data_IF_978076128576
#
_entry.id   IF_978076128576
#
_cell.length_a   1.000
_cell.length_b   1.000
_cell.length_c   1.000
_cell.angle_alpha   90.00
_cell.angle_beta   90.00
_cell.angle_gamma   90.00
#
_symmetry.space_group_name_H-M   'P 1'
#
loop_
_entity.id
_entity.type
_entity.pdbx_description
1 polymer ?
#
# COMPACT_ATOMS: atom_id res chain seq x y z
N UNK A 1 -29.84 1.34 23.48
CA UNK A 1 -30.27 1.50 24.29
C UNK A 1 -31.09 2.59 24.69
N UNK A 2 -30.68 3.85 24.66
CA UNK A 2 -31.67 4.87 24.95
C UNK A 2 -33.23 4.92 24.46
N UNK A 3 -33.16 4.66 22.51
CA UNK A 3 -34.47 4.33 21.96
C UNK A 3 -35.24 2.85 23.11
N UNK A 4 -34.86 1.81 23.32
CA UNK A 4 -35.39 0.83 23.88
C UNK A 4 -35.73 1.26 25.46
N UNK A 5 -34.99 2.08 26.36
CA UNK A 5 -35.82 2.85 27.46
C UNK A 5 -36.77 3.65 27.05
N UNK A 6 -36.93 4.37 25.80
CA UNK A 6 -38.26 5.17 25.68
C UNK A 6 -38.91 3.88 25.40
N UNK A 7 -38.77 3.17 24.52
CA UNK A 7 -39.94 2.57 24.14
C UNK A 7 -40.33 1.28 25.08
N UNK A 8 -39.76 0.40 25.72
CA UNK A 8 -40.04 -0.70 26.89
C UNK A 8 -40.13 -0.04 27.92
N UNK A 9 -39.64 0.94 28.34
CA UNK A 9 -39.07 1.03 30.02
C UNK A 9 -40.36 1.95 30.32
N UNK A 10 -40.05 3.16 29.57
CA UNK A 10 -41.10 4.46 29.42
C UNK A 10 -42.11 4.50 29.00
N UNK A 11 -42.74 3.45 27.79
CA UNK A 11 -43.75 3.32 27.07
C UNK A 11 -44.25 4.51 26.70
N UNK A 12 -42.96 4.92 26.29
CA UNK A 12 -43.58 6.75 25.53
C UNK A 12 -42.57 6.59 23.91
N UNK A 13 -43.65 6.42 22.74
CA UNK A 13 -43.32 6.29 21.63
C UNK A 13 -42.44 7.55 21.24
N UNK A 14 -40.77 6.54 20.94
CA UNK A 14 -39.84 6.95 20.95
C UNK A 14 -39.92 8.52 20.28
N UNK A 15 -39.55 9.60 21.25
CA UNK A 15 -40.05 11.60 21.12
C UNK A 15 -38.73 11.49 19.65
N UNK A 16 -39.00 12.58 18.97
CA UNK A 16 -38.32 13.17 17.41
C UNK A 16 -38.75 14.35 17.86
N UNK A 17 -37.40 15.26 18.05
CA UNK A 17 -36.42 14.74 18.35
C UNK A 17 -35.89 14.55 19.61
N UNK A 18 -34.74 13.73 19.94
CA UNK A 18 -34.71 13.07 21.64
C UNK A 18 -33.30 13.06 21.73
N UNK A 19 -33.13 12.96 22.90
CA UNK A 19 -31.68 12.87 23.23
C UNK A 19 -30.21 11.14 22.98
N UNK A 20 -31.28 10.69 22.04
CA UNK A 20 -30.85 9.46 21.71
C UNK A 20 -30.52 10.48 19.44
N UNK A 21 -31.29 10.99 19.27
CA UNK A 21 -30.75 11.77 17.62
C UNK A 21 -29.62 12.51 18.09
N UNK A 22 -29.70 13.25 19.25
CA UNK A 22 -27.96 13.54 19.77
C UNK A 22 -27.08 13.05 19.96
N UNK A 23 -27.12 11.47 20.35
CA UNK A 23 -25.73 10.68 20.08
C UNK A 23 -25.48 10.39 18.81
N UNK A 24 -26.57 9.73 18.09
CA UNK A 24 -26.54 9.61 16.49
C UNK A 24 -25.82 10.44 15.72
N UNK A 25 -26.18 12.14 15.86
CA UNK A 25 -25.37 13.19 14.85
C UNK A 25 -24.46 13.32 15.70
N UNK A 26 -23.87 13.41 16.96
CA UNK A 26 -22.35 13.27 17.23
C UNK A 26 -21.83 12.32 16.86
N UNK A 27 -22.13 10.85 16.91
CA UNK A 27 -21.29 9.98 16.48
C UNK A 27 -21.27 9.98 14.97
N UNK A 28 -21.67 10.30 13.85
CA UNK A 28 -21.80 10.68 12.41
C UNK A 28 -21.16 11.84 12.41
N UNK A 29 -20.99 12.95 12.79
CA UNK A 29 -20.13 13.49 12.89
C UNK A 29 -18.64 13.54 13.13
N UNK A 30 -18.80 12.66 14.01
CA UNK A 30 -17.16 11.82 14.73
C UNK A 30 -16.89 11.15 13.23
N UNK A 31 -17.58 10.10 12.58
CA UNK A 31 -17.26 9.78 11.90
C UNK A 31 -16.96 10.81 10.30
N UNK A 32 -18.01 11.73 10.02
CA UNK A 32 -17.37 12.42 9.17
C UNK A 32 -15.91 13.44 8.96
N UNK A 33 -15.79 13.09 10.53
CA UNK A 33 -14.17 14.56 10.79
C UNK A 33 -13.26 12.90 10.34
N UNK A 34 -13.46 12.27 11.11
CA UNK A 34 -12.45 11.17 10.99
C UNK A 34 -12.04 10.74 9.39
N UNK A 35 -12.96 10.58 8.61
CA UNK A 35 -13.28 10.13 6.78
C UNK A 35 -12.68 11.39 6.12
N UNK A 36 -12.70 12.65 6.22
CA UNK A 36 -11.61 14.00 5.62
C UNK A 36 -10.67 13.87 6.62
N UNK A 37 -10.70 13.40 7.69
CA UNK A 37 -8.71 13.45 8.20
C UNK A 37 -8.18 12.43 7.34
N UNK A 38 -8.59 11.26 7.27
CA UNK A 38 -8.20 10.16 6.23
C UNK A 38 -7.73 10.57 5.05
N UNK A 39 -8.75 10.90 4.39
CA UNK A 39 -8.31 11.71 3.15
C UNK A 39 -7.42 13.01 2.78
N UNK A 40 -7.52 13.74 4.00
CA UNK A 40 -6.32 14.51 3.94
C UNK A 40 -4.85 13.65 4.16
N UNK A 41 -5.25 12.66 5.30
CA UNK A 41 -3.66 12.58 5.74
C UNK A 41 -3.16 11.55 4.55
N UNK A 42 -3.73 10.59 4.04
CA UNK A 42 -3.68 9.86 2.89
C UNK A 42 -3.26 10.53 1.40
N UNK A 43 -3.52 11.92 1.83
CA UNK A 43 -3.48 12.64 0.37
C UNK A 43 -4.18 11.80 -0.59
N UNK A 44 -5.11 11.32 -0.43
CA UNK A 44 -6.06 10.96 -1.67
C UNK A 44 -6.24 12.00 -3.04
N UNK A 45 -5.74 10.94 -3.50
CA UNK A 45 -5.67 11.96 -5.38
C UNK A 45 -6.63 10.31 -6.15
N UNK A 46 -7.98 10.21 -6.15
CA UNK A 46 -8.35 9.93 -7.47
C UNK A 46 -7.98 10.20 -8.73
N UNK A 47 -7.32 8.85 -8.99
CA UNK A 47 -6.78 9.26 -10.91
C UNK A 47 -7.86 8.29 -11.38
N UNK A 48 -8.03 8.76 -12.95
CA UNK A 48 -8.62 7.87 -13.88
C UNK A 48 -9.91 7.62 -13.75
N UNK A 49 -10.41 6.72 -14.04
CA UNK A 49 -11.78 6.27 -13.98
C UNK A 49 -12.12 5.84 -12.82
N UNK A 50 -11.87 5.57 -11.61
CA UNK A 50 -11.75 5.58 -9.94
C UNK A 50 -12.73 7.14 -9.74
N UNK A 51 -12.09 7.98 -10.34
CA UNK A 51 -12.41 9.72 -9.84
C UNK A 51 -13.90 9.89 -10.32
N UNK A 52 -13.97 9.47 -11.58
CA UNK A 52 -15.62 9.37 -12.28
C UNK A 52 -16.71 8.43 -11.50
N UNK A 53 -15.93 7.29 -11.18
CA UNK A 53 -17.01 6.35 -10.60
C UNK A 53 -17.34 6.76 -9.29
N UNK A 54 -16.60 7.10 -8.44
CA UNK A 54 -16.35 8.09 -7.28
C UNK A 54 -17.56 8.94 -7.14
N UNK A 55 -17.37 9.95 -8.24
CA UNK A 55 -18.37 11.24 -8.14
C UNK A 55 -19.53 10.93 -8.87
N UNK A 56 -19.89 9.96 -9.54
CA UNK A 56 -21.07 9.32 -9.88
C UNK A 56 -21.97 9.06 -8.91
N UNK A 57 -21.44 7.67 -8.35
CA UNK A 57 -21.90 7.40 -7.13
C UNK A 57 -22.48 8.43 -5.64
N UNK A 58 -21.68 9.43 -5.55
CA UNK A 58 -22.37 10.20 -4.90
C UNK A 58 -23.48 11.21 -4.99
N UNK A 59 -23.26 11.35 -6.59
CA UNK A 59 -24.28 12.24 -7.71
C UNK A 59 -25.33 11.05 -7.65
N UNK A 60 -25.36 10.15 -7.72
CA UNK A 60 -26.41 9.10 -7.92
C UNK A 60 -27.34 9.55 -6.42
N UNK A 61 -26.27 9.20 -5.71
CA UNK A 61 -27.43 9.25 -4.10
C UNK A 61 -27.78 10.73 -3.54
N UNK A 62 -26.97 11.40 -4.07
CA UNK A 62 -27.79 13.14 -3.86
C UNK A 62 -28.93 13.20 -4.73
N UNK A 63 -28.71 12.71 -5.80
CA UNK A 63 -30.19 12.63 -6.89
C UNK A 63 -31.15 11.85 -5.82
N UNK A 64 -31.11 10.62 -5.32
CA UNK A 64 -32.07 9.90 -4.67
C UNK A 64 -32.42 10.51 -3.30
N UNK A 65 -31.29 10.81 -2.40
CA UNK A 65 -31.86 11.95 -1.18
C UNK A 65 -32.49 12.93 -1.69
N UNK A 66 -32.73 13.43 -2.64
CA UNK A 66 -33.49 14.57 -3.14
C UNK A 66 -34.68 14.20 -3.12
N UNK A 67 -34.68 13.32 -4.39
CA UNK A 67 -35.81 13.55 -4.70
C UNK A 67 -36.99 12.23 -3.85
N UNK A 68 -36.54 11.39 -2.87
CA UNK A 68 -36.83 10.62 -2.05
C UNK A 68 -37.14 11.17 -0.59
N UNK A 69 -36.47 11.66 0.02
CA UNK A 69 -36.47 12.61 1.01
C UNK A 69 -36.59 14.18 0.83
N UNK A 70 -35.68 15.15 0.27
CA UNK A 70 -35.42 16.85 0.58
C UNK A 70 -36.89 17.08 0.05
N UNK A 71 -37.13 16.60 -0.94
CA UNK A 71 -38.40 17.11 -1.91
C UNK A 71 -39.85 16.91 -1.54
N UNK A 72 -40.16 16.02 -0.62
CA UNK A 72 -41.38 15.23 0.27
C UNK A 72 -41.50 15.98 1.14
N UNK A 73 -39.85 16.41 2.23
CA UNK A 73 -39.94 17.15 3.04
C UNK A 73 -40.16 19.12 3.04
N UNK A 74 -40.41 19.24 1.79
CA UNK A 74 -39.61 20.65 1.34
C UNK A 74 -41.87 21.15 1.14
N UNK A 75 -42.15 20.12 0.27
CA UNK A 75 -43.46 20.28 0.01
C UNK A 75 -44.42 20.01 1.09
N UNK A 76 -44.39 19.32 1.97
CA UNK A 76 -44.86 19.20 3.32
C UNK A 76 -43.94 19.49 4.59
N UNK A 77 -43.24 20.63 4.65
CA UNK A 77 -42.26 20.73 5.67
C UNK A 77 -42.73 20.78 7.14
N UNK A 78 -42.34 20.12 8.08
CA UNK A 78 -42.80 20.17 9.62
C UNK A 78 -43.58 21.53 10.12
N UNK A 79 -44.08 21.18 10.86
CA UNK A 79 -44.45 22.83 11.50
C UNK A 79 -43.61 23.06 12.54
N UNK A 80 -42.78 22.03 12.96
CA UNK A 80 -41.39 22.31 13.81
C UNK A 80 -40.00 22.37 13.31
N UNK A 81 -39.86 23.48 13.12
CA UNK A 81 -38.45 23.90 12.56
C UNK A 81 -37.06 23.43 13.01
N UNK A 82 -37.46 22.89 14.32
CA UNK A 82 -36.46 22.17 15.10
C UNK A 82 -36.11 20.61 14.20
N UNK A 83 -37.49 20.41 14.00
CA UNK A 83 -37.30 18.85 13.08
C UNK A 83 -37.22 18.82 12.23
N UNK A 84 -37.49 19.90 11.30
CA UNK A 84 -37.07 19.99 10.16
C UNK A 84 -35.37 20.58 9.57
N UNK A 85 -34.96 21.38 10.72
CA UNK A 85 -33.65 21.81 10.71
C UNK A 85 -32.36 20.23 10.58
N UNK A 86 -33.09 18.95 11.93
CA UNK A 86 -32.44 17.90 12.24
C UNK A 86 -32.83 17.08 11.01
N UNK A 87 -33.82 17.17 10.09
CA UNK A 87 -33.85 16.32 9.36
C UNK A 87 -32.38 16.78 8.55
N UNK A 88 -32.84 17.78 8.04
CA UNK A 88 -31.72 18.51 6.83
C UNK A 88 -30.18 18.13 7.62
N UNK A 89 -30.11 18.14 8.43
CA UNK A 89 -28.45 17.98 9.16
C UNK A 89 -28.14 16.35 9.11
N UNK A 90 -29.37 15.45 9.69
CA UNK A 90 -29.31 13.81 8.98
C UNK A 90 -28.96 13.89 7.63
N UNK A 91 -29.20 14.56 6.93
CA UNK A 91 -28.96 13.94 5.21
C UNK A 91 -27.83 15.13 4.41
N UNK A 92 -28.01 15.87 5.42
CA UNK A 92 -26.37 16.49 4.88
C UNK A 92 -25.50 15.93 5.52
N UNK A 93 -25.62 15.18 6.52
CA UNK A 93 -24.27 13.95 7.64
C UNK A 93 -23.83 12.79 6.33
N UNK A 94 -25.36 11.96 6.09
CA UNK A 94 -25.04 10.94 5.34
C UNK A 94 -24.58 11.25 3.68
N UNK A 95 -24.66 12.44 3.26
CA UNK A 95 -23.85 12.55 1.97
C UNK A 95 -22.18 12.74 2.34
N UNK A 96 -22.36 13.68 3.32
CA UNK A 96 -20.74 13.81 3.83
C UNK A 96 -19.96 12.56 4.06
N UNK A 97 -21.11 11.70 5.17
CA UNK A 97 -20.29 10.17 5.19
C UNK A 97 -20.14 9.21 4.25
N UNK A 98 -20.92 9.49 2.75
CA UNK A 98 -20.61 8.99 1.77
C UNK A 98 -19.85 8.85 0.70
N UNK A 99 -19.80 10.60 1.16
CA UNK A 99 -18.62 10.96 -0.27
C UNK A 99 -17.10 10.71 0.45
N UNK A 100 -17.24 10.70 1.76
CA UNK A 100 -16.03 10.26 2.81
C UNK A 100 -15.52 8.36 2.29
N UNK A 101 -16.30 7.75 2.73
CA UNK A 101 -16.17 6.65 2.82
C UNK A 101 -15.87 6.13 1.14
N UNK A 102 -16.62 6.78 0.32
CA UNK A 102 -16.54 6.10 -1.15
C UNK A 102 -15.40 6.83 -1.64
N UNK A 103 -14.43 7.69 -1.08
CA UNK A 103 -13.47 8.52 -1.35
C UNK A 103 -12.78 7.52 -1.52
N UNK A 104 -12.16 6.83 -0.07
CA UNK A 104 -11.39 6.20 0.48
C UNK A 104 -11.82 4.68 0.19
N UNK A 105 -13.02 3.90 -0.06
CA UNK A 105 -12.63 3.20 -0.79
C UNK A 105 -11.89 2.84 -2.40
N UNK A 106 -12.67 3.77 -3.02
CA UNK A 106 -11.59 4.11 -4.06
C UNK A 106 -10.03 4.13 -4.16
N UNK A 107 -10.04 4.74 -3.03
CA UNK A 107 -8.47 4.83 -3.00
C UNK A 107 -7.70 4.14 -2.61
N UNK A 108 -7.78 3.34 -1.78
CA UNK A 108 -7.38 2.32 -1.16
C UNK A 108 -7.65 0.96 -2.04
N UNK A 109 -8.67 0.81 -2.77
CA UNK A 109 -9.20 -0.59 -3.22
C UNK A 109 -7.99 -1.41 -3.99
N UNK A 110 -6.95 -1.05 -3.30
CA UNK A 110 -5.73 -2.25 -4.44
C UNK A 110 -4.76 -3.12 -3.12
N UNK A 111 -4.75 -3.97 -3.35
CA UNK A 111 -4.10 -4.79 -2.22
C UNK A 111 -5.15 -4.71 -1.49
N UNK A 112 -4.30 -5.65 -0.01
CA UNK A 112 -4.91 -6.27 0.69
C UNK A 112 -5.73 -5.40 1.85
N UNK A 113 -4.90 -4.25 2.02
CA UNK A 113 -5.28 -3.94 2.76
C UNK A 113 -6.79 -2.72 2.27
N UNK A 114 -6.84 -2.63 0.76
CA UNK A 114 -7.96 -2.11 0.00
C UNK A 114 -9.29 -2.86 0.13
N UNK A 115 -9.02 -4.26 0.60
CA UNK A 115 -10.34 -5.25 0.33
C UNK A 115 -10.95 -4.83 2.06
N UNK A 116 -9.91 -4.69 2.82
CA UNK A 116 -10.21 -4.86 4.86
C UNK A 116 -10.84 -3.16 4.45
N UNK A 117 -10.78 -2.43 4.03
CA UNK A 117 -11.39 -1.28 3.90
C UNK A 117 -12.56 -0.66 3.38
N UNK A 118 -13.00 -1.63 1.88
CA UNK A 118 -13.85 -1.97 0.95
C UNK A 118 -14.95 -3.00 2.08
N UNK A 119 -14.88 -3.26 2.98
CA UNK A 119 -15.95 -3.69 3.92
C UNK A 119 -16.13 -2.97 4.84
N UNK A 120 -15.47 -2.40 5.28
CA UNK A 120 -15.67 -1.16 6.14
C UNK A 120 -16.95 -0.23 6.03
N UNK A 121 -16.55 0.44 4.10
CA UNK A 121 -16.95 1.18 3.87
C UNK A 121 -18.23 0.74 3.14
N UNK A 122 -18.48 -0.44 2.52
CA UNK A 122 -19.81 -1.35 2.88
C UNK A 122 -20.66 -0.92 3.83
N UNK A 123 -19.80 -1.50 5.09
CA UNK A 123 -21.23 -1.61 6.07
C UNK A 123 -21.56 0.05 6.07
N UNK A 124 -20.56 0.86 6.02
CA UNK A 124 -21.15 2.52 5.88
C UNK A 124 -22.21 2.76 4.91
N UNK A 125 -22.02 2.15 3.59
CA UNK A 125 -22.96 2.62 2.57
C UNK A 125 -24.31 1.82 3.05
N UNK A 126 -24.44 0.39 3.47
CA UNK A 126 -25.53 -0.28 3.91
C UNK A 126 -26.48 0.85 5.05
N UNK A 127 -25.53 1.48 6.02
CA UNK A 127 -26.25 2.06 7.02
C UNK A 127 -26.71 3.29 6.44
N UNK A 128 -26.31 4.00 5.78
CA UNK A 128 -26.70 5.37 4.56
C UNK A 128 -28.22 4.58 3.98
N UNK A 129 -27.92 3.61 3.37
CA UNK A 129 -28.96 3.34 2.69
C UNK A 129 -30.36 2.88 3.43
N UNK A 130 -29.76 1.86 4.98
CA UNK A 130 -31.17 1.64 5.74
C UNK A 130 -31.69 3.39 5.63
N UNK A 131 -31.09 4.31 6.31
CA UNK A 131 -31.66 5.17 6.49
C UNK A 131 -32.47 6.08 6.05
N UNK A 132 -31.82 5.98 4.47
CA UNK A 132 -33.19 6.36 3.20
C UNK A 132 -34.26 6.17 3.58
N UNK A 133 -34.08 4.38 3.44
CA UNK A 133 -35.36 3.57 3.40
C UNK A 133 -36.35 3.98 4.93
N UNK A 134 -35.63 3.96 5.79
CA UNK A 134 -36.55 4.44 7.43
C UNK A 134 -36.81 5.60 7.26
N UNK A 135 -36.39 7.10 6.03
CA UNK A 135 -36.70 8.68 6.43
C UNK A 135 -38.29 8.29 5.25
N UNK A 136 -38.15 7.37 3.74
CA UNK A 136 -38.89 7.20 2.93
C UNK A 136 -39.96 6.61 3.86
N UNK A 137 -39.97 5.16 4.46
CA UNK A 137 -40.78 4.49 5.09
C UNK A 137 -41.93 5.55 6.03
N UNK A 138 -41.20 6.21 7.07
CA UNK A 138 -41.65 7.04 8.48
C UNK A 138 -42.36 7.77 7.58
N UNK A 139 -42.22 8.97 6.76
CA UNK A 139 -42.81 9.92 6.05
C UNK A 139 -43.86 9.71 5.29
N UNK A 140 -44.43 7.99 4.66
CA UNK A 140 -45.07 7.90 4.37
C UNK A 140 -46.48 7.16 5.13
N UNK A 141 -45.41 6.71 6.60
CA UNK A 141 -46.17 5.81 7.75
C UNK A 141 -45.90 4.18 6.88
N UNK A 142 -45.74 4.02 6.18
CA UNK A 142 -44.92 2.52 6.26
C UNK A 142 -44.03 1.76 7.22
N UNK A 143 -43.02 2.31 7.66
CA UNK A 143 -42.63 2.16 9.31
C UNK A 143 -43.68 1.72 10.37
N UNK A 144 -43.74 0.55 10.92
CA UNK A 144 -44.55 -0.07 11.54
C UNK A 144 -46.30 0.44 11.57
N UNK A 145 -46.89 0.20 10.81
CA UNK A 145 -48.09 0.96 10.58
C UNK A 145 -49.14 -0.19 11.80
N UNK A 146 -49.78 0.73 12.35
CA UNK A 146 -50.35 0.46 13.55
C UNK A 146 -49.51 -0.69 15.07
N UNK A 147 -48.03 -0.30 14.68
CA UNK A 147 -47.25 -1.18 15.51
C UNK A 147 -47.05 -2.74 14.72
N UNK A 148 -46.94 -2.53 13.39
CA UNK A 148 -47.25 -3.80 12.84
C UNK A 148 -46.12 -3.71 11.85
N UNK A 149 -45.24 -4.67 12.01
CA UNK A 149 -43.80 -4.75 11.30
C UNK A 149 -44.27 -5.16 9.51
N UNK A 150 -43.98 -4.55 8.82
CA UNK A 150 -44.46 -4.56 7.33
C UNK A 150 -42.85 -5.33 6.38
N UNK A 151 -43.40 -5.76 5.44
CA UNK A 151 -41.41 -6.08 4.90
C UNK A 151 -40.65 -5.11 4.23
N UNK A 152 -41.34 -3.49 4.26
CA UNK A 152 -40.18 -2.63 4.45
C UNK A 152 -39.94 -2.23 5.73
N UNK A 153 -40.80 -1.85 6.89
CA UNK A 153 -39.51 -2.41 8.15
C UNK A 153 -38.54 -3.34 8.45
N UNK A 154 -38.97 -4.18 8.03
CA UNK A 154 -37.96 -5.60 8.62
C UNK A 154 -37.00 -5.53 7.06
N UNK A 155 -36.95 -4.70 6.04
CA UNK A 155 -36.04 -4.90 5.24
C UNK A 155 -35.01 -3.78 5.59
N UNK A 156 -35.25 -2.36 6.21
CA UNK A 156 -34.86 -1.26 6.70
C UNK A 156 -34.04 -2.20 7.90
N UNK A 157 -34.37 -2.91 9.25
CA UNK A 157 -34.22 -3.68 10.10
C UNK A 157 -32.63 -4.30 10.19
N UNK A 158 -33.24 -5.75 9.07
CA UNK A 158 -32.11 -6.25 8.39
C UNK A 158 -30.71 -4.95 8.07
N UNK A 159 -31.41 -4.63 7.02
CA UNK A 159 -29.97 -3.63 6.89
C UNK A 159 -29.47 -2.75 7.61
N UNK A 160 -30.05 -2.32 8.10
CA UNK A 160 -29.72 -1.28 9.43
C UNK A 160 -28.95 -2.58 10.39
N UNK A 161 -29.29 -3.34 11.15
CA UNK A 161 -28.54 -4.07 11.94
C UNK A 161 -27.12 -4.86 10.64
N UNK A 162 -27.63 -5.50 10.05
CA UNK A 162 -26.18 -6.16 9.00
C UNK A 162 -25.23 -5.06 8.44
N UNK A 163 -25.70 -3.86 8.41
CA UNK A 163 -24.55 -2.15 8.33
C UNK A 163 -23.72 -2.51 9.58
N UNK A 164 -23.81 -2.39 10.90
CA UNK A 164 -22.97 -2.49 12.25
C UNK A 164 -22.71 -3.85 12.27
N UNK A 165 -22.78 -4.82 11.80
CA UNK A 165 -22.06 -6.12 11.92
C UNK A 165 -20.97 -6.32 10.67
N UNK A 166 -20.92 -5.56 9.74
CA UNK A 166 -20.06 -5.50 8.46
C UNK A 166 -18.80 -4.27 8.51
N UNK A 167 -19.65 -3.13 9.25
CA UNK A 167 -18.69 -2.04 10.01
C UNK A 167 -18.19 -2.85 11.06
N UNK A 168 -18.86 -3.47 12.08
CA UNK A 168 -17.76 -4.19 13.08
C UNK A 168 -16.73 -5.30 13.12
N UNK A 169 -17.54 -5.84 11.68
CA UNK A 169 -16.22 -7.22 10.49
C UNK A 169 -15.05 -6.08 10.23
N UNK A 170 -15.19 -4.96 9.37
CA UNK A 170 -14.59 -4.16 8.91
C UNK A 170 -13.62 -3.68 10.25
N UNK A 171 -14.10 -3.37 11.38
CA UNK A 171 -13.33 -2.66 12.83
C UNK A 171 -12.02 -4.04 13.10
N UNK A 172 -12.85 -5.17 13.14
CA UNK A 172 -12.20 -5.90 13.27
C UNK A 172 -10.77 -6.20 12.76
N UNK A 173 -10.86 -7.03 11.34
CA UNK A 173 -10.10 -7.23 10.31
C UNK A 173 -9.45 -5.79 10.38
N UNK A 174 -9.42 -4.92 10.60
CA UNK A 174 -8.36 -3.86 10.61
C UNK A 174 -7.90 -3.66 12.24
N UNK A 175 -8.04 -4.02 13.41
CA UNK A 175 -7.98 -4.07 14.68
C UNK A 175 -6.89 -5.51 14.50
N UNK A 176 -7.79 -7.01 14.42
CA UNK A 176 -7.07 -8.05 14.52
C UNK A 176 -5.63 -8.11 13.54
N UNK A 177 -5.23 -7.27 12.58
CA UNK A 177 -4.44 -7.47 12.01
C UNK A 177 -3.62 -5.73 12.32
N UNK A 178 -2.59 -5.75 13.47
CA UNK A 178 -1.63 -4.01 13.95
C UNK A 178 -1.05 -4.25 12.73
N UNK A 179 -1.18 -2.72 12.17
CA UNK A 179 0.41 -2.69 11.40
C UNK A 179 1.50 -3.59 11.50
N UNK A 180 1.75 -4.53 10.64
CA UNK A 180 2.61 -5.53 10.87
C UNK A 180 3.84 -5.22 11.48
N UNK A 181 3.38 -5.41 13.01
CA UNK A 181 4.31 -5.32 14.03
C UNK A 181 4.29 -7.30 13.09
N UNK A 182 5.22 -7.57 12.50
CA UNK A 182 6.71 -8.43 12.52
C UNK A 182 6.59 -9.16 13.77
N UNK A 183 6.31 -10.24 14.10
CA UNK A 183 6.35 -10.54 15.74
C UNK A 183 7.93 -10.90 15.47
N UNK A 184 8.40 -9.34 16.40
CA UNK A 184 9.57 -8.92 15.95
C UNK A 184 10.58 -10.41 16.38
N UNK A 185 10.39 -10.98 17.47
CA UNK A 185 10.51 -12.20 17.86
C UNK A 185 10.57 -13.35 17.14
N UNK A 186 9.88 -13.40 16.35
CA UNK A 186 9.53 -14.72 15.56
C UNK A 186 10.72 -14.42 14.30
N UNK A 187 10.72 -13.24 13.60
CA UNK A 187 11.18 -12.69 12.86
C UNK A 187 12.80 -12.87 13.57
N UNK A 188 13.11 -12.26 14.41
CA UNK A 188 14.33 -12.14 14.77
C UNK A 188 15.01 -13.35 15.06
N UNK A 189 14.20 -14.75 15.22
CA UNK A 189 14.80 -15.84 15.50
C UNK A 189 14.92 -16.55 14.34
N UNK A 190 14.02 -16.55 13.29
CA UNK A 190 14.47 -16.79 12.12
C UNK A 190 15.24 -15.97 11.42
N UNK A 191 15.73 -14.80 11.53
CA UNK A 191 17.03 -14.04 11.01
C UNK A 191 18.32 -14.13 11.45
N UNK A 192 18.17 -14.90 12.91
CA UNK A 192 19.51 -14.99 13.61
C UNK A 192 20.55 -15.69 12.65
N UNK A 193 19.85 -16.40 11.73
CA UNK A 193 20.41 -17.27 10.58
C UNK A 193 20.97 -16.71 9.69
N UNK A 194 20.16 -15.56 9.13
CA UNK A 194 20.16 -14.84 7.83
C UNK A 194 21.47 -13.80 7.74
N UNK A 195 22.35 -13.71 6.61
CA UNK A 195 23.29 -13.09 6.38
C UNK A 195 22.84 -11.04 6.67
N UNK A 196 23.52 -10.63 7.70
CA UNK A 196 23.10 -9.47 7.80
C UNK A 196 23.89 -7.91 7.08
N UNK A 197 24.22 -8.42 5.31
CA UNK A 197 25.02 -7.84 4.55
C UNK A 197 24.33 -7.14 3.29
N UNK A 198 22.82 -7.94 3.28
CA UNK A 198 22.33 -7.86 2.08
C UNK A 198 21.71 -6.52 1.61
N UNK A 199 21.88 -5.73 0.49
CA UNK A 199 20.88 -4.60 0.11
C UNK A 199 19.70 -5.29 -0.50
N UNK A 200 18.39 -4.21 -0.46
CA UNK A 200 17.62 -4.53 -1.14
C UNK A 200 17.42 -3.33 -1.75
N UNK A 201 16.35 -3.34 -2.48
CA UNK A 201 15.97 -1.90 -3.52
C UNK A 201 14.60 -2.00 -3.69
N UNK A 202 14.44 -0.72 -3.76
CA UNK A 202 12.65 -0.52 -3.58
C UNK A 202 12.46 0.39 -4.69
N UNK A 203 11.35 0.13 -5.28
CA UNK A 203 11.06 1.08 -6.34
C UNK A 203 9.60 1.82 -5.51
N UNK A 204 9.52 3.10 -5.85
CA UNK A 204 8.73 4.10 -5.50
C UNK A 204 7.94 4.83 -6.46
N UNK A 205 6.28 5.27 -6.60
CA UNK A 205 6.03 6.05 -7.49
C UNK A 205 6.59 7.37 -6.52
N UNK A 206 6.25 8.96 -7.61
CA UNK A 206 6.61 10.10 -6.63
C UNK A 206 5.64 10.06 -5.07
N UNK A 207 4.73 9.75 -5.05
CA UNK A 207 3.91 9.44 -3.87
C UNK A 207 4.37 8.66 -2.71
N UNK A 208 5.44 7.87 -3.27
CA UNK A 208 5.89 6.68 -1.83
C UNK A 208 5.49 5.63 -2.47
N UNK A 209 4.50 5.56 -3.23
CA UNK A 209 3.70 4.26 -2.87
C UNK A 209 4.86 3.03 -3.73
N UNK A 210 4.97 1.96 -2.95
CA UNK A 210 6.21 1.12 -3.74
C UNK A 210 5.42 0.52 -5.32
N UNK A 211 6.19 0.54 -6.23
CA UNK A 211 5.87 0.21 -7.91
C UNK A 211 6.68 -1.05 -7.61
N UNK A 212 7.81 -1.44 -6.68
CA UNK A 212 8.42 -2.49 -6.87
C UNK A 212 9.24 -3.08 -5.79
N UNK A 213 9.31 -4.00 -4.97
CA UNK A 213 9.55 -4.51 -4.27
C UNK A 213 10.92 -5.63 -3.81
N UNK A 214 11.88 -5.61 -3.73
CA UNK A 214 13.09 -6.49 -3.77
C UNK A 214 12.47 -8.00 -3.37
N UNK A 215 12.09 -8.87 -4.32
CA UNK A 215 11.44 -10.65 -4.00
C UNK A 215 11.79 -11.34 -2.84
N UNK A 216 13.31 -10.82 -2.05
CA UNK A 216 13.97 -11.45 -1.11
C UNK A 216 13.24 -10.55 0.17
N UNK A 217 12.92 -9.19 0.47
CA UNK A 217 12.21 -8.66 1.58
C UNK A 217 11.42 -9.27 1.88
N UNK A 218 10.04 -9.39 1.11
CA UNK A 218 8.65 -10.13 1.87
C UNK A 218 9.13 -11.82 2.53
N UNK A 219 10.22 -12.49 2.02
CA UNK A 219 10.75 -13.32 3.26
C UNK A 219 11.12 -12.91 4.61
N UNK A 220 11.95 -12.05 4.18
CA UNK A 220 12.25 -10.92 5.43
C UNK A 220 11.58 -10.38 6.14
N UNK A 221 10.49 -9.93 6.01
CA UNK A 221 9.21 -9.32 6.49
C UNK A 221 8.24 -10.15 7.06
N UNK A 222 8.37 -11.54 6.89
CA UNK A 222 7.63 -12.48 7.15
C UNK A 222 6.17 -12.88 6.22
N UNK A 223 6.19 -11.75 5.29
CA UNK A 223 5.04 -11.87 4.02
C UNK A 223 5.30 -13.13 2.90
N UNK A 224 3.90 -13.56 2.84
CA UNK A 224 4.46 -15.26 1.56
C UNK A 224 4.50 -14.32 0.16
N UNK A 225 3.83 -13.14 0.08
CA UNK A 225 3.32 -12.80 -1.43
C UNK A 225 4.09 -11.12 -1.92
N UNK A 226 5.02 -10.83 -2.84
CA UNK A 226 5.68 -10.04 -2.79
C UNK A 226 4.83 -9.36 -3.47
N UNK A 227 3.31 -9.28 -4.43
CA UNK A 227 2.41 -8.89 -4.51
C UNK A 227 1.65 -8.09 -3.73
N UNK A 228 1.92 -8.42 -2.54
CA UNK A 228 1.11 -7.95 -1.29
C UNK A 228 1.82 -6.47 -0.69
N UNK A 229 3.25 -6.13 -1.29
CA UNK A 229 3.90 -5.22 -0.68
C UNK A 229 3.83 -4.06 -1.88
N UNK A 230 3.23 -4.10 -3.43
CA UNK A 230 3.27 -3.61 -4.31
C UNK A 230 1.95 -2.09 -4.00
N UNK A 231 2.23 -1.32 -4.73
CA UNK A 231 1.07 -0.30 -3.91
C UNK A 231 1.07 0.12 -2.75
N UNK A 232 1.85 -0.27 -1.66
CA UNK A 232 1.77 0.05 -0.31
C UNK A 232 2.88 1.09 -0.13
N UNK A 233 3.00 2.24 1.25
CA UNK A 233 3.83 3.02 1.06
C UNK A 233 5.06 2.72 1.84
N UNK A 234 6.43 2.80 1.07
CA UNK A 234 7.34 2.03 1.24
C UNK A 234 7.94 2.44 3.03
N UNK A 235 6.97 3.84 3.76
CA UNK A 235 6.84 3.87 5.32
C UNK A 235 6.22 2.76 5.59
N UNK A 236 5.30 2.54 5.48
CA UNK A 236 4.11 1.36 5.69
C UNK A 236 5.04 -0.12 5.44
N UNK A 237 5.47 -0.28 4.32
CA UNK A 237 6.49 -1.65 4.11
C UNK A 237 7.48 -1.74 5.45
N UNK A 238 8.22 -0.55 5.17
CA UNK A 238 9.63 -0.74 6.41
C UNK A 238 9.44 -0.12 7.92
N UNK A 239 7.50 0.05 8.02
CA UNK A 239 7.21 0.08 9.41
C UNK A 239 8.02 1.17 10.08
N UNK A 240 8.56 2.46 8.97
CA UNK A 240 8.61 4.08 9.60
C UNK A 240 7.77 4.57 10.42
N UNK A 241 8.76 5.83 11.09
CA UNK A 241 7.79 6.84 11.80
C UNK A 241 7.60 7.60 10.91
N UNK A 242 5.66 8.07 11.55
CA UNK A 242 4.96 9.25 10.76
C UNK A 242 6.12 10.09 10.41
N UNK A 243 5.86 10.49 8.84
CA UNK A 243 6.76 11.37 8.60
C UNK A 243 7.89 11.87 7.81
N UNK A 244 8.70 10.18 8.39
CA UNK A 244 10.10 10.22 7.96
C UNK A 244 10.09 9.91 6.45
N UNK A 245 8.92 8.98 6.11
CA UNK A 245 8.88 8.86 4.70
C UNK A 245 8.62 10.51 3.94
N UNK A 246 7.78 10.87 4.29
CA UNK A 246 7.78 12.65 3.89
C UNK A 246 8.95 13.35 3.30
N UNK A 247 9.84 13.59 4.63
CA UNK A 247 10.71 13.92 4.88
C UNK A 247 11.93 13.74 3.80
N UNK A 248 12.06 12.26 3.86
CA UNK A 248 13.28 11.70 2.43
C UNK A 248 13.06 11.83 1.42
N UNK A 249 11.01 11.83 0.76
CA UNK A 249 11.16 12.10 -0.20
C UNK A 249 11.07 13.71 -0.79
N UNK A 250 11.05 14.43 0.26
CA UNK A 250 10.92 15.77 -0.08
C UNK A 250 12.64 16.01 -0.18
N UNK A 251 13.45 15.76 0.54
CA UNK A 251 14.99 15.82 0.60
C UNK A 251 15.27 15.31 -0.89
N UNK A 252 14.85 13.99 -1.41
CA UNK A 252 15.32 13.25 -2.55
C UNK A 252 14.98 14.15 -3.85
N UNK A 253 13.78 14.62 -4.19
CA UNK A 253 13.18 15.19 -4.45
C UNK A 253 13.90 16.73 -5.10
N UNK A 254 14.37 17.38 -3.73
CA UNK A 254 15.12 18.77 -3.45
C UNK A 254 16.59 18.48 -4.16
N UNK A 255 17.32 17.40 -4.19
CA UNK A 255 19.04 17.47 -3.81
C UNK A 255 19.28 16.17 -4.82
N UNK A 256 18.39 15.49 -5.31
CA UNK A 256 18.36 14.13 -6.24
C UNK A 256 18.40 12.73 -4.98
N UNK A 257 18.73 12.78 -3.93
CA UNK A 257 18.72 11.93 -2.83
C UNK A 257 18.40 12.50 -1.25
N UNK A 258 17.99 11.06 -0.13
CA UNK A 258 17.57 11.70 0.98
C UNK A 258 19.12 11.34 1.83
N UNK A 259 19.23 12.08 3.07
CA UNK A 259 20.22 11.78 3.99
C UNK A 259 19.95 10.33 4.51
N UNK A 260 20.01 9.60 4.79
CA UNK A 260 20.52 8.16 5.38
C UNK A 260 20.05 8.19 6.12
N UNK A 261 18.70 7.28 6.71
CA UNK A 261 17.91 7.14 8.24
C UNK A 261 18.42 5.63 8.70
N UNK A 262 18.47 5.65 9.46
CA UNK A 262 18.58 4.79 10.82
C UNK A 262 17.02 3.58 10.78
N UNK A 263 17.35 2.53 10.11
CA UNK A 263 16.26 2.23 10.34
C UNK A 263 16.42 0.24 10.89
N UNK A 264 15.52 -0.13 11.61
CA UNK A 264 15.98 -1.32 12.33
C UNK A 264 15.13 -2.45 11.54
N UNK A 265 15.49 -3.19 11.03
CA UNK A 265 14.66 -4.06 10.23
C UNK A 265 15.37 -5.77 10.40
N UNK A 266 14.35 -6.33 11.00
CA UNK A 266 15.05 -7.86 11.16
C UNK A 266 16.11 -7.97 12.24
N UNK A 267 16.19 -6.84 13.46
CA UNK A 267 17.56 -7.09 14.14
C UNK A 267 18.79 -6.46 14.06
N UNK A 268 18.89 -6.13 12.53
CA UNK A 268 19.98 -5.57 12.04
C UNK A 268 19.31 -3.90 11.59
N UNK A 269 20.34 -3.25 11.57
CA UNK A 269 20.49 -1.41 11.20
C UNK A 269 20.43 -1.12 10.25
N UNK A 270 19.65 -0.49 9.39
CA UNK A 270 20.44 -0.35 7.87
C UNK A 270 20.12 0.72 8.11
N UNK A 271 20.74 1.55 7.03
CA UNK A 271 20.13 2.75 6.12
C UNK A 271 19.50 2.82 5.38
N UNK A 272 17.90 3.28 5.37
CA UNK A 272 17.71 3.66 4.36
C UNK A 272 17.73 5.00 3.81
N UNK A 273 17.63 5.16 2.35
CA UNK A 273 17.97 6.23 1.49
C UNK A 273 16.97 6.17 0.39
N UNK A 274 16.30 7.47 0.26
CA UNK A 274 15.68 7.84 -0.97
C UNK A 274 16.60 8.68 -1.81
N UNK A 275 15.80 7.98 -3.74
CA UNK A 275 17.00 8.62 -4.13
C UNK A 275 16.28 8.80 -5.63
N UNK A 276 16.01 10.26 -6.01
CA UNK A 276 14.85 10.29 -7.35
C UNK A 276 15.99 10.55 -8.83
N UNK A 277 15.03 9.71 -9.47
CA UNK A 277 15.23 9.02 -10.39
C UNK A 277 15.40 10.48 -11.66
N UNK A 278 16.87 11.06 -11.96
CA UNK A 278 16.51 12.08 -13.67
C UNK A 278 15.57 11.51 -14.49
N UNK A 279 14.36 12.34 -14.90
CA UNK A 279 13.95 12.20 -16.05
C UNK A 279 12.40 11.59 -16.26
N UNK A 280 11.45 11.38 -16.96
CA UNK A 280 10.24 11.11 -16.84
C UNK A 280 10.28 9.48 -17.51
N UNK A 281 9.91 8.44 -16.91
CA UNK A 281 9.32 8.86 -15.80
C UNK A 281 10.13 9.04 -14.07
N UNK A 282 9.37 9.51 -13.37
CA UNK A 282 10.28 10.31 -12.18
C UNK A 282 9.77 9.49 -10.95
N UNK A 283 11.07 8.22 -10.84
CA UNK A 283 10.33 7.08 -9.73
C UNK A 283 11.14 7.41 -8.61
N UNK A 284 10.94 6.70 -7.51
CA UNK A 284 11.89 7.02 -6.06
C UNK A 284 12.41 5.55 -5.87
N UNK A 285 13.88 5.60 -6.09
CA UNK A 285 14.64 4.35 -5.61
C UNK A 285 14.54 4.66 -3.67
N UNK A 286 14.21 3.36 -3.56
CA UNK A 286 14.94 3.46 -1.93
C UNK A 286 15.72 2.14 -1.77
N UNK A 287 17.27 2.45 -1.30
CA UNK A 287 18.45 1.71 -0.86
C UNK A 287 18.11 1.59 0.97
N UNK A 288 17.61 0.42 1.03
CA UNK A 288 18.02 -0.40 2.34
C UNK A 288 19.41 -0.84 2.63
N UNK A 289 20.04 -0.47 3.05
CA UNK A 289 21.28 -1.06 2.99
C UNK A 289 21.66 -1.53 4.75
N UNK A 290 23.12 -2.15 4.59
CA UNK A 290 23.64 -2.37 5.77
C UNK A 290 24.15 -1.01 6.84
N UNK A 291 23.69 -0.50 7.95
CA UNK A 291 24.30 0.83 8.20
C UNK A 291 25.64 1.04 7.50
N UNK A 292 26.78 0.03 7.96
CA UNK A 292 28.14 -0.11 8.18
C UNK A 292 28.40 0.19 6.49
N UNK A 293 27.43 -0.41 5.53
CA UNK A 293 27.90 -0.56 4.16
C UNK A 293 27.33 0.79 3.21
N UNK A 294 26.77 1.83 4.17
CA UNK A 294 26.24 3.03 4.00
C UNK A 294 26.46 3.46 2.23
N UNK A 295 26.12 3.98 1.25
CA UNK A 295 26.85 4.43 0.13
C UNK A 295 26.36 6.30 0.96
N UNK A 296 28.60 6.47 0.41
CA UNK A 296 28.59 8.00 1.07
C UNK A 296 27.95 8.69 -0.13
N UNK A 297 27.34 9.33 -0.74
CA UNK A 297 26.91 10.19 -1.68
C UNK A 297 27.23 11.56 -1.29
N UNK A 298 27.72 12.36 -1.89
CA UNK A 298 28.29 13.96 -1.85
C UNK A 298 27.18 14.51 -2.36
N UNK A 299 27.05 15.78 -1.23
CA UNK A 299 25.59 16.68 -2.14
C UNK A 299 26.42 17.48 -3.29
N UNK A 300 25.09 16.89 -4.55
CA UNK A 300 25.25 17.61 -5.67
C UNK A 300 25.74 16.30 -6.68
N UNK A 301 26.17 15.50 -6.26
CA UNK A 301 26.71 14.02 -7.39
C UNK A 301 25.58 13.36 -7.73
N UNK A 302 25.45 13.42 -9.28
CA UNK A 302 24.62 12.18 -9.57
C UNK A 302 24.90 10.85 -9.98
N UNK A 303 24.59 10.22 -8.68
CA UNK A 303 24.46 9.05 -8.88
C UNK A 303 23.28 8.24 -8.99
N UNK A 304 23.57 7.15 -10.49
CA UNK A 304 22.60 6.88 -11.49
C UNK A 304 22.40 5.32 -10.31
N UNK A 305 21.18 4.91 -10.74
CA UNK A 305 20.96 3.60 -9.99
C UNK A 305 21.70 2.72 -10.00
N UNK A 306 22.64 2.29 -11.02
CA UNK A 306 23.57 1.01 -11.54
C UNK A 306 24.65 1.59 -10.02
N UNK A 307 25.27 2.80 -10.19
CA UNK A 307 26.36 3.05 -9.53
C UNK A 307 26.11 3.37 -7.98
N UNK A 308 24.72 3.19 -7.50
CA UNK A 308 24.37 2.77 -6.22
C UNK A 308 24.55 1.37 -5.80
N UNK A 309 23.53 1.00 -6.92
CA UNK A 309 23.50 -0.95 -6.39
C UNK A 309 24.59 -1.35 -6.11
N UNK A 310 25.54 -1.07 -7.18
CA UNK A 310 27.18 -1.50 -7.31
C UNK A 310 27.70 -0.82 -5.73
N UNK A 311 27.51 0.36 -5.41
CA UNK A 311 28.35 0.62 -4.40
C UNK A 311 27.52 -0.30 -3.13
N UNK A 312 26.50 -0.28 -3.13
CA UNK A 312 26.00 -1.22 -1.81
C UNK A 312 26.10 -2.52 -2.06
N UNK A 313 26.25 -3.17 -3.18
CA UNK A 313 27.44 -4.27 -3.30
C UNK A 313 29.14 -4.35 -3.06
N UNK A 314 29.29 -3.66 -2.97
CA UNK A 314 31.13 -2.83 -2.54
C UNK A 314 31.20 -3.16 -1.43
N UNK A 315 29.51 -2.17 -0.54
CA UNK A 315 30.30 -2.19 1.17
C UNK A 315 29.93 -3.28 2.15
N UNK A 316 29.57 -4.29 1.33
CA UNK A 316 29.30 -5.58 2.04
C UNK A 316 30.72 -6.36 2.72
N UNK A 317 31.80 -5.52 3.17
CA UNK A 317 32.84 -6.51 3.80
C UNK A 317 33.61 -7.00 3.04
N UNK A 318 35.33 -6.98 3.80
CA UNK A 318 36.18 -7.37 2.84
C UNK A 318 36.71 -8.17 2.50
N UNK A 319 35.43 -8.77 1.52
CA UNK A 319 35.49 -10.17 1.17
C UNK A 319 36.24 -9.89 0.09
N UNK A 320 37.94 -10.63 -0.26
CA UNK A 320 38.60 -10.80 -0.60
C UNK A 320 38.41 -12.14 -1.26
N UNK A 321 37.87 -12.94 -1.37
CA UNK A 321 37.63 -14.48 -2.39
C UNK A 321 37.06 -14.28 -3.78
N UNK A 322 37.66 -15.03 -4.24
CA UNK A 322 36.80 -14.54 -5.93
C UNK A 322 35.74 -15.16 -5.74
N UNK A 323 35.44 -16.30 -4.94
CA UNK A 323 33.74 -16.98 -4.83
C UNK A 323 32.75 -15.45 -4.29
N UNK A 324 33.29 -14.81 -3.68
CA UNK A 324 32.66 -13.68 -2.55
C UNK A 324 32.55 -12.35 -4.08
N UNK A 325 33.45 -12.33 -4.56
CA UNK A 325 33.59 -11.35 -5.76
C UNK A 325 32.67 -11.74 -6.96
N UNK A 326 32.53 -13.06 -7.40
CA UNK A 326 31.86 -13.18 -8.19
C UNK A 326 30.32 -13.53 -8.13
N UNK A 327 29.76 -13.45 -6.38
CA UNK A 327 28.43 -13.59 -5.79
C UNK A 327 28.03 -12.25 -6.01
N UNK A 328 29.03 -11.16 -5.60
CA UNK A 328 28.28 -9.41 -5.98
C UNK A 328 28.62 -9.27 -7.15
N UNK A 329 28.90 -9.91 -8.47
CA UNK A 329 28.25 -9.71 -9.41
C UNK A 329 27.10 -9.95 -9.86
N UNK A 330 27.01 -12.00 -9.93
CA UNK A 330 25.89 -12.12 -9.78
C UNK A 330 24.24 -11.48 -9.49
N UNK A 331 24.76 -10.96 -8.10
CA UNK A 331 23.42 -10.36 -7.02
C UNK A 331 23.32 -8.96 -7.90
N UNK A 332 24.16 -8.24 -8.29
CA UNK A 332 24.29 -6.82 -8.59
C UNK A 332 23.68 -6.93 -9.76
N UNK A 333 23.90 -8.22 -10.83
CA UNK A 333 23.29 -7.83 -11.99
C UNK A 333 21.56 -8.70 -12.34
N UNK A 334 21.72 -9.51 -10.75
CA UNK A 334 20.12 -10.03 -11.04
C UNK A 334 19.33 -8.91 -10.54
N UNK A 335 19.82 -7.94 -9.84
CA UNK A 335 19.07 -7.01 -9.02
C UNK A 335 18.87 -5.78 -9.96
N UNK A 336 19.61 -5.55 -11.08
CA UNK A 336 20.17 -4.57 -12.03
C UNK A 336 18.79 -5.24 -13.19
N UNK A 337 18.76 -6.43 -13.53
CA UNK A 337 17.29 -7.24 -14.20
C UNK A 337 16.42 -7.15 -13.57
N UNK A 338 16.00 -7.11 -12.42
CA UNK A 338 14.67 -6.94 -11.79
C UNK A 338 14.00 -5.73 -11.68
N UNK A 339 15.28 -4.41 -11.73
CA UNK A 339 15.13 -2.92 -11.75
C UNK A 339 14.62 -2.58 -12.94
N UNK A 340 15.34 -3.44 -14.17
CA UNK A 340 14.88 -2.95 -15.46
C UNK A 340 13.85 -4.03 -16.07
N UNK A 341 13.49 -4.81 -15.54
CA UNK A 341 11.85 -5.37 -16.11
C UNK A 341 10.61 -4.42 -14.81
N UNK A 342 10.71 -3.73 -13.96
CA UNK A 342 9.98 -2.95 -13.11
C UNK A 342 9.72 -1.42 -13.51
N UNK A 343 10.85 -1.45 -14.67
CA UNK A 343 10.95 0.07 -14.84
C UNK A 343 10.31 0.22 -16.61
N UNK A 344 10.18 -1.02 -17.21
CA UNK A 344 9.66 -0.92 -18.58
C UNK A 344 8.89 -1.80 -18.62
N UNK A 345 8.49 -3.15 -18.05
CA UNK A 345 7.39 -3.42 -17.87
C UNK A 345 6.79 -3.81 -17.09
N UNK A 346 6.34 -2.70 -15.73
CA UNK A 346 5.78 -2.33 -14.93
C UNK A 346 5.56 -3.80 -13.58
N UNK A 347 4.68 -3.59 -12.97
CA UNK A 347 4.23 -4.61 -11.65
C UNK A 347 4.50 -6.09 -12.32
N UNK A 348 3.61 -5.86 -13.23
CA UNK A 348 3.38 -7.83 -13.60
C UNK A 348 4.74 -8.54 -14.11
N UNK A 349 5.60 -7.81 -14.84
CA UNK A 349 6.43 -8.57 -14.98
C UNK A 349 7.94 -8.18 -14.46
N UNK A 350 7.65 -7.47 -13.40
CA UNK A 350 8.64 -7.90 -12.47
C UNK A 350 8.43 -8.91 -11.21
N UNK A 351 6.80 -9.05 -11.46
CA UNK A 351 6.57 -10.10 -10.65
C UNK A 351 7.11 -11.48 -11.51
N UNK A 352 6.70 -11.80 -12.59
CA UNK A 352 6.74 -12.77 -13.43
C UNK A 352 8.81 -13.27 -13.22
N UNK A 353 9.09 -11.84 -13.21
CA UNK A 353 10.53 -12.50 -13.16
C UNK A 353 10.84 -13.01 -11.86
N UNK A 354 10.55 -12.60 -10.73
CA UNK A 354 11.18 -12.56 -9.69
C UNK A 354 10.29 -14.07 -9.50
N UNK A 355 9.31 -14.90 -9.44
CA UNK A 355 8.69 -16.39 -9.78
C UNK A 355 9.51 -16.87 -10.35
N UNK A 356 10.16 -16.53 -11.59
CA UNK A 356 10.33 -17.56 -12.73
C UNK A 356 11.78 -17.55 -12.31
N UNK A 357 13.20 -16.72 -12.13
CA UNK A 357 14.58 -16.57 -11.94
C UNK A 357 14.88 -16.46 -10.23
N UNK A 358 14.35 -16.18 -9.89
CA UNK A 358 15.14 -15.58 -8.29
C UNK A 358 15.60 -16.48 -7.55
N UNK A 359 14.21 -18.02 -7.43
CA UNK A 359 14.86 -19.10 -6.79
C UNK A 359 15.71 -19.88 -7.41
N UNK A 360 15.57 -20.24 -8.58
CA UNK A 360 16.71 -20.71 -9.06
C UNK A 360 18.58 -19.90 -9.06
N UNK A 361 17.83 -18.81 -9.20
CA UNK A 361 19.59 -18.14 -9.31
C UNK A 361 19.99 -18.11 -7.19
N UNK A 362 18.96 -18.11 -6.71
CA UNK A 362 19.11 -18.18 -5.36
C UNK A 362 20.08 -19.79 -5.17
N UNK A 363 19.07 -20.62 -5.39
CA UNK A 363 19.72 -22.13 -5.31
C UNK A 363 21.51 -22.10 -5.52
N UNK A 364 21.28 -21.48 -6.91
CA UNK A 364 22.76 -21.67 -7.42
C UNK A 364 23.61 -20.65 -6.34
N UNK A 365 23.52 -19.57 -5.69
CA UNK A 365 24.40 -18.96 -4.53
C UNK A 365 24.36 -19.45 -3.35
N UNK A 366 23.92 -20.84 -2.90
CA UNK A 366 23.53 -21.90 -1.65
C UNK A 366 24.29 -22.85 -2.17
N UNK A 367 24.77 -23.13 -3.03
CA UNK A 367 25.02 -24.60 -4.28
C UNK A 367 26.97 -23.93 -3.92
N UNK A 368 27.40 -22.41 -4.42
CA UNK A 368 28.65 -21.86 -3.83
C UNK A 368 29.26 -22.29 -2.45
N UNK A 369 28.31 -22.10 -1.65
CA UNK A 369 28.59 -21.76 -0.45
C UNK A 369 29.13 -22.91 0.71
N UNK A 370 28.37 -24.66 -0.31
CA UNK A 370 28.89 -25.53 0.01
C UNK A 370 30.64 -26.34 -0.56
N UNK A 371 31.22 -24.77 -1.31
CA UNK A 371 32.56 -25.04 -1.80
C UNK A 371 32.64 -25.42 -3.10
N UNK A 372 31.36 -26.02 -3.93
CA UNK A 372 31.13 -26.23 -4.99
C UNK A 372 31.34 -24.77 -6.25
N UNK A 373 32.53 -24.95 -7.00
CA UNK A 373 32.64 -24.23 -8.22
C UNK A 373 31.23 -23.94 -8.94
N UNK A 374 30.63 -22.82 -9.39
CA UNK A 374 29.01 -22.40 -10.06
C UNK A 374 29.96 -23.18 -11.60
N UNK A 375 28.43 -23.97 -11.38
CA UNK A 375 28.20 -24.87 -12.67
C UNK A 375 27.60 -24.51 -13.71
N UNK A 376 27.67 -24.84 -14.60
CA UNK A 376 27.63 -24.19 -16.16
C UNK A 376 25.18 -23.89 -16.06
N UNK A 377 25.10 -24.17 -15.31
CA UNK A 377 23.80 -24.70 -14.46
C UNK A 377 23.37 -22.59 -14.43
N UNK A 378 24.23 -22.08 -13.49
CA UNK A 378 24.28 -20.95 -13.12
C UNK A 378 24.09 -19.74 -13.92
N UNK A 379 25.18 -19.81 -14.78
CA UNK A 379 25.21 -18.97 -15.87
C UNK A 379 24.11 -18.88 -16.96
N UNK A 380 23.50 -20.28 -16.87
CA UNK A 380 21.98 -20.60 -17.44
C UNK A 380 21.31 -20.35 -17.31
N UNK A 381 20.78 -20.33 -16.24
CA UNK A 381 20.05 -19.58 -15.29
C UNK A 381 20.04 -17.53 -15.86
N UNK A 382 21.60 -17.44 -15.26
CA UNK A 382 21.49 -15.86 -15.25
C UNK A 382 21.76 -15.77 -16.59
N UNK A 383 21.69 -16.45 -17.79
CA UNK A 383 21.43 -15.92 -19.48
C UNK A 383 20.21 -15.46 -19.64
N UNK A 384 19.28 -16.69 -19.07
CA UNK A 384 17.68 -16.53 -19.31
C UNK A 384 17.29 -15.80 -19.13
N UNK A 385 17.62 -15.18 -17.11
CA UNK A 385 17.61 -14.17 -16.58
C UNK A 385 17.35 -12.63 -17.94
N UNK A 386 18.62 -12.51 -18.08
CA UNK A 386 18.89 -11.48 -18.98
C UNK A 386 17.69 -11.53 -20.27
N UNK A 387 18.05 -12.48 -21.11
CA UNK A 387 16.92 -12.54 -22.45
C UNK A 387 15.53 -12.21 -22.15
N UNK A 388 15.32 -12.60 -20.74
CA UNK A 388 13.65 -12.10 -20.43
C UNK A 388 13.78 -10.68 -20.47
N UNK A 389 14.68 -10.27 -19.92
CA UNK A 389 14.99 -8.16 -19.50
C UNK A 389 15.06 -8.07 -21.01
N UNK A 390 15.70 -8.23 -21.94
CA UNK A 390 15.79 -8.47 -23.55
C UNK A 390 14.28 -8.43 -24.07
N UNK A 391 13.42 -9.18 -23.54
CA UNK A 391 12.60 -9.27 -24.38
C UNK A 391 11.26 -7.77 -24.28
N UNK A 392 11.51 -7.25 -23.04
CA UNK A 392 10.89 -6.46 -22.45
C UNK A 392 11.60 -4.44 -22.40
N UNK A 393 13.33 -4.89 -22.33
CA UNK A 393 13.66 -3.70 -22.38
C UNK A 393 14.55 -3.66 -23.61
N UNK A 394 14.77 -2.79 -24.25
CA UNK A 394 15.44 -1.92 -24.97
C UNK A 394 17.03 -2.46 -24.86
N UNK A 395 17.50 -3.35 -26.03
CA UNK A 395 18.85 -4.16 -26.27
C UNK A 395 20.10 -2.87 -25.24
N UNK A 396 20.01 -1.48 -26.20
CA UNK A 396 20.67 -0.97 -25.97
C UNK A 396 20.92 -0.01 -24.04
N UNK A 397 19.45 0.24 -24.30
CA UNK A 397 19.53 0.40 -22.60
C UNK A 397 20.10 -0.97 -21.42
N UNK A 398 20.08 -2.29 -21.92
CA UNK A 398 20.23 -2.99 -20.87
C UNK A 398 21.72 -2.77 -20.89
N UNK A 399 22.44 -2.96 -22.43
CA UNK A 399 24.05 -2.69 -22.59
C UNK A 399 24.35 -1.72 -22.14
N UNK A 400 23.64 -0.22 -21.82
CA UNK A 400 24.38 0.35 -20.88
C UNK A 400 24.41 0.70 -19.85
N UNK A 401 23.22 0.14 -19.30
CA UNK A 401 23.44 -0.42 -17.43
C UNK A 401 24.17 -1.28 -16.85
N UNK A 402 24.34 -2.14 -17.58
CA UNK A 402 25.33 -3.38 -17.51
C UNK A 402 26.75 -3.00 -17.48
N UNK A 403 27.26 -2.19 -18.66
CA UNK A 403 28.07 -1.59 -18.60
C UNK A 403 28.82 -0.38 -17.26
N UNK A 404 27.96 0.45 -17.12
CA UNK A 404 27.91 1.29 -15.85
C UNK A 404 28.04 0.64 -14.60
N UNK A 405 27.31 -0.56 -14.57
CA UNK A 405 27.46 -1.38 -13.12
C UNK A 405 28.65 -2.21 -13.16
N UNK A 406 29.04 -2.71 -13.56
CA UNK A 406 30.36 -3.06 -13.97
C UNK A 406 31.60 -2.51 -13.88
N UNK A 407 31.44 -1.28 -14.63
CA UNK A 407 32.46 -0.18 -14.13
C UNK A 407 32.64 -0.13 -12.72
N UNK A 408 31.29 0.47 -12.28
CA UNK A 408 31.13 0.37 -10.96
C UNK A 408 31.16 -0.63 -9.72
N UNK A 409 31.23 -1.77 -10.47
CA UNK A 409 31.49 -3.17 -9.12
C UNK A 409 32.83 -3.38 -9.21
N UNK A 410 33.37 -2.64 -10.03
CA UNK A 410 35.15 -2.74 -9.81
C UNK A 410 35.60 -4.01 -10.68
N UNK A 411 36.83 -3.58 -11.16
CA UNK A 411 37.40 -4.57 -11.99
C UNK A 411 37.87 -6.03 -11.46
N UNK A 412 38.02 -6.09 -10.22
CA UNK A 412 37.91 -7.58 -9.40
C UNK A 412 36.99 -8.48 -9.19
N UNK A 413 35.83 -7.88 -9.04
CA UNK A 413 34.50 -8.54 -9.18
C UNK A 413 34.23 -8.88 -10.66
N UNK A 414 34.71 -8.30 -11.77
CA UNK A 414 34.04 -8.49 -12.86
C UNK A 414 35.05 -10.25 -13.52
N UNK A 415 36.50 -9.46 -13.31
CA UNK A 415 37.38 -10.68 -12.88
C UNK A 415 37.07 -11.58 -12.95
N UNK A 416 36.73 -11.89 -11.51
CA UNK A 416 36.08 -13.24 -10.70
C UNK A 416 34.75 -13.60 -11.33
N UNK A 417 34.13 -12.70 -11.83
CA UNK A 417 32.89 -13.59 -12.71
C UNK A 417 33.61 -14.04 -13.83
N UNK A 418 33.85 -13.33 -14.74
CA UNK A 418 34.85 -13.81 -15.89
C UNK A 418 35.68 -14.99 -15.92
N UNK A 419 36.29 -15.26 -15.01
CA UNK A 419 37.41 -16.47 -14.36
C UNK A 419 36.38 -17.91 -14.08
N UNK A 420 34.92 -17.49 -13.30
CA UNK A 420 34.03 -18.81 -13.37
C UNK A 420 33.19 -18.45 -14.35
N UNK A 421 33.30 -17.91 -15.77
CA UNK A 421 31.98 -18.23 -16.64
C UNK A 421 30.78 -17.28 -16.63
N UNK A 422 30.65 -16.28 -15.83
CA UNK A 422 29.43 -16.17 -15.12
C UNK A 422 29.38 -14.18 -15.88
N UNK A 423 30.34 -14.23 -16.31
CA UNK A 423 30.11 -11.97 -16.85
C UNK A 423 29.60 -12.57 -17.82
N UNK A 424 28.18 -12.07 -18.21
CA UNK A 424 27.29 -12.25 -19.34
C UNK A 424 27.79 -11.22 -20.52
N UNK A 425 27.67 -11.30 -21.61
CA UNK A 425 27.29 -9.96 -22.61
C UNK A 425 26.42 -10.35 -23.77
N UNK A 426 25.71 -8.82 -23.89
CA UNK A 426 24.59 -8.30 -24.27
C UNK A 426 24.87 -8.82 -25.68
N UNK A 427 23.91 -9.71 -26.57
CA UNK A 427 24.69 -10.17 -27.69
C UNK A 427 24.21 -8.71 -28.64
#
# INVERSE_FOLDING_TARGET
ILWGIYDLVLGIAAPYPSLADLFYLSGDLFLVVFFAMQVRFLRIVLRGWKRYLAIGLVLLFLLVAIVVVCLPMLANPSRNWLEFGLNLLYETVYVLLLAGATTLAFALYEGWLGRRWAILVSGIWFNIFANQIFFYASWHSLYYPGGQATPVSRLFDLLYIGSYLVILAGLYLRQALPFPTLRIEEALASLSQRRPWETWVLLSDESGRACFVDPRLPSLLGIEDVGALTGEFIGQILGLRTGLEDQMLREARAQGFSQPQRVLLGGGIYALQAIAEKGPPSGMYWLLTPWESRPDIRPGEQVSPEALLAQAMRGAGSAHSSGSLARRYVHAVTSLASLLCARFGGEEVVQQFGQQFIPALQACEETWESGNPPGAECREHLQKALEYVLLVVPAAEVRQALDRLEAELGEESVQAAERLGLRLRVP
#
